data_IF_487927027136
#
_entry.id   IF_487927027136
#
_cell.length_a   1.000
_cell.length_b   1.000
_cell.length_c   1.000
_cell.angle_alpha   90.00
_cell.angle_beta   90.00
_cell.angle_gamma   90.00
#
_symmetry.space_group_name_H-M   'P 1'
#
loop_
_entity.id
_entity.type
_entity.pdbx_description
1 polymer ?
#
# COMPACT_ATOMS: atom_id res chain seq x y z
N UNK A 1 -2.82 -29.37 7.89
CA UNK A 1 -3.40 -28.10 6.99
C UNK A 1 -3.37 -26.68 7.90
N UNK A 2 -2.89 -25.84 7.86
CA UNK A 2 -2.83 -24.83 8.90
C UNK A 2 -3.92 -24.09 8.23
N UNK A 3 -5.27 -24.42 9.23
CA UNK A 3 -6.46 -23.40 8.53
C UNK A 3 -6.83 -22.16 9.14
N UNK A 4 -7.36 -20.79 8.55
CA UNK A 4 -7.26 -20.03 9.28
C UNK A 4 -8.57 -19.30 8.80
N UNK A 5 -9.31 -19.66 9.29
CA UNK A 5 -11.30 -19.52 9.11
C UNK A 5 -11.68 -18.54 9.55
N UNK A 6 -11.13 -17.97 10.37
CA UNK A 6 -11.73 -16.49 10.99
C UNK A 6 -10.63 -15.37 10.56
N UNK A 7 -9.03 -15.74 10.08
CA UNK A 7 -8.83 -14.49 8.99
C UNK A 7 -9.07 -14.86 7.58
N UNK A 8 -9.02 -15.61 7.13
CA UNK A 8 -9.38 -16.04 5.66
C UNK A 8 -11.27 -15.31 5.77
N UNK A 9 -12.05 -15.97 6.80
CA UNK A 9 -13.40 -15.28 6.65
C UNK A 9 -13.34 -13.35 6.73
N UNK A 10 -12.27 -12.75 7.45
CA UNK A 10 -12.11 -11.32 7.48
C UNK A 10 -11.54 -11.07 6.24
N UNK A 11 -10.89 -11.61 5.38
CA UNK A 11 -9.61 -11.08 4.05
C UNK A 11 -11.28 -11.01 3.47
N UNK A 12 -12.01 -12.01 3.47
CA UNK A 12 -13.18 -12.54 2.50
C UNK A 12 -14.41 -11.59 2.62
N UNK A 13 -14.61 -10.83 3.66
CA UNK A 13 -15.73 -9.79 3.53
C UNK A 13 -15.93 -8.80 2.76
N UNK A 14 -16.98 -8.58 1.81
CA UNK A 14 -17.30 -8.02 0.46
C UNK A 14 -17.70 -6.49 0.95
N UNK A 15 -17.24 -5.86 1.74
CA UNK A 15 -17.59 -4.43 2.17
C UNK A 15 -16.49 -4.34 2.63
N UNK A 16 -15.46 -3.61 2.35
CA UNK A 16 -14.42 -3.19 2.74
C UNK A 16 -13.97 -1.88 3.81
N UNK A 17 -15.20 -0.83 3.50
CA UNK A 17 -15.21 0.28 4.22
C UNK A 17 -16.74 0.11 5.01
N UNK A 18 -17.31 -1.05 5.56
CA UNK A 18 -18.25 -0.89 6.51
C UNK A 18 -17.79 -1.54 7.57
N UNK A 19 -17.83 -1.42 9.05
CA UNK A 19 -17.69 -2.14 10.12
C UNK A 19 -18.54 -2.43 10.74
N UNK A 20 -19.86 -2.12 10.62
CA UNK A 20 -21.00 -3.05 11.28
C UNK A 20 -21.30 -4.39 9.89
N UNK A 21 -20.67 -4.42 8.85
CA UNK A 21 -21.04 -5.48 7.90
C UNK A 21 -19.68 -6.62 8.91
N UNK A 22 -19.34 -5.71 9.39
CA UNK A 22 -17.68 -7.44 10.56
C UNK A 22 -18.55 -7.94 11.52
N UNK A 23 -18.68 -8.84 11.36
CA UNK A 23 -19.52 -9.98 12.45
C UNK A 23 -18.58 -9.94 13.41
N UNK A 24 -19.69 -9.68 14.86
CA UNK A 24 -18.98 -9.50 16.08
C UNK A 24 -17.45 -10.46 16.93
N UNK A 25 -16.62 -9.82 17.13
CA UNK A 25 -15.66 -10.64 17.55
C UNK A 25 -14.92 -11.11 16.01
N UNK A 26 -14.69 -11.06 14.90
CA UNK A 26 -14.01 -11.74 13.58
C UNK A 26 -12.96 -11.17 13.54
N UNK A 27 -12.93 -9.72 13.73
CA UNK A 27 -11.11 -9.52 13.70
C UNK A 27 -10.34 -9.90 14.95
N UNK A 28 -11.31 -9.75 16.23
CA UNK A 28 -10.25 -10.51 17.40
C UNK A 28 -10.34 -11.86 17.05
N UNK A 29 -10.75 -12.76 16.87
CA UNK A 29 -10.39 -14.51 16.03
C UNK A 29 -9.55 -14.63 15.43
N UNK A 30 -9.73 -13.57 14.64
CA UNK A 30 -8.37 -13.91 13.24
C UNK A 30 -7.37 -12.96 13.96
N UNK A 31 -6.73 -12.01 14.56
CA UNK A 31 -5.64 -11.99 15.22
C UNK A 31 -5.19 -13.07 15.94
N UNK A 32 -6.18 -13.66 17.15
CA UNK A 32 -5.69 -14.56 17.93
C UNK A 32 -4.97 -15.45 17.17
N UNK A 33 -6.17 -15.87 16.06
CA UNK A 33 -5.43 -17.20 14.91
C UNK A 33 -4.15 -16.81 14.46
N UNK A 34 -3.69 -15.79 14.22
CA UNK A 34 -2.53 -15.74 13.12
C UNK A 34 -1.62 -15.44 14.49
N UNK A 35 -1.99 -14.71 15.57
CA UNK A 35 -0.66 -14.56 16.15
C UNK A 35 -0.41 -15.53 17.13
N UNK A 36 -1.28 -16.52 17.44
CA UNK A 36 -0.91 -18.27 18.13
C UNK A 36 0.20 -19.24 17.10
N UNK A 37 -0.35 -18.95 15.46
CA UNK A 37 -0.14 -19.77 14.71
C UNK A 37 1.80 -18.96 14.72
N UNK A 38 1.89 -17.87 14.56
CA UNK A 38 3.02 -17.15 15.11
C UNK A 38 3.91 -17.60 16.14
N UNK A 39 3.35 -17.26 16.93
CA UNK A 39 4.27 -17.88 18.66
C UNK A 39 4.57 -19.68 18.09
N UNK A 40 3.48 -20.36 17.95
CA UNK A 40 4.05 -22.08 17.50
C UNK A 40 5.19 -22.14 16.36
N UNK A 41 5.24 -21.33 15.61
CA UNK A 41 5.89 -21.73 14.20
C UNK A 41 6.81 -20.79 13.69
N UNK A 42 6.59 -19.59 14.03
CA UNK A 42 7.89 -18.84 13.63
C UNK A 42 8.40 -19.05 15.05
N UNK A 43 9.73 -18.63 14.49
CA UNK A 43 11.33 -18.93 15.22
C UNK A 43 11.41 -17.59 16.29
N UNK A 44 11.27 -17.70 17.15
CA UNK A 44 11.41 -16.81 18.05
C UNK A 44 10.29 -15.71 18.43
N UNK A 45 9.56 -15.73 17.72
CA UNK A 45 8.31 -14.83 17.76
C UNK A 45 7.45 -14.95 19.03
N UNK A 46 8.03 -15.64 19.53
CA UNK A 46 7.03 -16.10 21.13
C UNK A 46 8.07 -15.68 21.98
N UNK A 47 9.45 -15.65 22.18
CA UNK A 47 10.18 -14.77 23.29
C UNK A 47 10.20 -13.29 22.50
N UNK A 48 9.99 -12.54 21.48
CA UNK A 48 9.79 -11.84 21.36
C UNK A 48 8.43 -11.27 22.09
N UNK A 49 7.66 -11.34 21.61
CA UNK A 49 6.09 -11.07 22.52
C UNK A 49 6.37 -10.70 24.26
N UNK A 50 7.00 -11.98 24.59
CA UNK A 50 7.11 -12.28 26.23
C UNK A 50 8.08 -10.97 26.68
N UNK A 51 9.21 -10.75 25.99
CA UNK A 51 10.02 -9.62 26.24
C UNK A 51 9.85 -8.35 26.04
N UNK A 52 8.55 -8.20 25.32
CA UNK A 52 7.64 -7.40 25.24
C UNK A 52 6.64 -6.77 25.94
N UNK A 53 6.58 -7.53 27.10
CA UNK A 53 5.57 -8.03 28.21
C UNK A 53 3.97 -8.39 27.92
N UNK A 54 3.96 -9.51 26.67
CA UNK A 54 2.39 -9.89 26.39
C UNK A 54 2.93 -11.43 26.35
N UNK A 55 2.41 -12.24 26.74
CA UNK A 55 2.41 -13.98 27.26
C UNK A 55 1.57 -14.36 26.35
N UNK A 56 1.98 -15.51 25.61
CA UNK A 56 0.99 -16.56 24.59
C UNK A 56 0.09 -16.74 25.27
N UNK A 57 -0.29 -16.55 26.59
CA UNK A 57 -2.02 -17.56 27.09
C UNK A 57 -2.50 -15.94 27.16
N UNK A 58 -2.50 -14.75 27.20
CA UNK A 58 -2.99 -13.97 26.79
C UNK A 58 -3.66 -13.30 25.58
N UNK A 59 -3.36 -13.79 24.58
CA UNK A 59 -3.15 -13.43 23.06
C UNK A 59 -5.06 -13.21 22.62
N UNK A 60 -5.53 -14.67 23.53
CA UNK A 60 -7.48 -15.30 23.48
C UNK A 60 -8.23 -14.24 23.97
N UNK A 61 -7.55 -12.90 25.34
CA UNK A 61 -8.02 -12.37 25.92
C UNK A 61 -7.77 -10.95 25.18
N UNK A 62 -6.96 -10.74 24.79
CA UNK A 62 -6.64 -9.23 23.78
C UNK A 62 -7.86 -9.01 23.24
N UNK A 63 -8.13 -7.83 24.02
CA UNK A 63 -9.56 -6.58 22.75
C UNK A 63 -9.15 -5.56 22.49
N UNK A 64 -7.64 -4.99 22.53
CA UNK A 64 -7.16 -3.97 21.91
C UNK A 64 -5.76 -4.48 21.78
N UNK A 65 -5.74 -4.60 20.44
CA UNK A 65 -4.42 -5.45 19.51
C UNK A 65 -3.59 -4.11 18.94
N UNK A 66 -3.95 -2.96 19.21
CA UNK A 66 -2.69 -2.00 19.64
C UNK A 66 -1.30 -2.23 20.61
N UNK A 67 -1.77 -3.38 21.42
CA UNK A 67 -1.20 -3.43 22.70
C UNK A 67 -0.41 -5.06 21.82
N UNK A 68 -0.53 -5.62 21.26
CA UNK A 68 0.50 -6.80 20.77
C UNK A 68 1.83 -6.11 19.83
N UNK A 69 2.81 -6.89 20.70
CA UNK A 69 4.37 -5.95 20.19
C UNK A 69 4.13 -5.66 18.94
N UNK A 70 4.10 -4.37 18.40
CA UNK A 70 4.37 -4.29 16.25
C UNK A 70 6.06 -4.96 16.71
N UNK A 71 6.24 -5.65 15.10
CA UNK A 71 8.03 -5.20 14.40
C UNK A 71 7.90 -4.19 13.57
N UNK A 72 9.13 -3.43 13.86
CA UNK A 72 9.53 -1.74 12.88
C UNK A 72 9.23 -2.69 11.54
N UNK A 73 9.01 -2.25 10.40
CA UNK A 73 9.15 -2.20 8.75
C UNK A 73 10.24 -2.32 8.74
N UNK A 74 11.34 -1.68 8.75
CA UNK A 74 12.62 -1.34 8.45
C UNK A 74 13.25 -2.91 9.28
N UNK A 75 13.10 -3.68 9.84
CA UNK A 75 13.71 -4.71 10.74
C UNK A 75 13.69 -6.57 9.43
N UNK A 76 12.85 -6.31 8.71
CA UNK A 76 12.60 -7.09 7.62
C UNK A 76 13.76 -6.54 7.00
N UNK A 77 14.08 -5.57 6.27
CA UNK A 77 15.38 -5.50 6.11
C UNK A 77 16.61 -6.11 6.41
N UNK A 78 16.63 -6.34 7.47
CA UNK A 78 17.64 -7.02 8.05
C UNK A 78 17.95 -8.70 8.26
N UNK A 79 16.56 -8.87 8.58
CA UNK A 79 16.31 -10.20 9.15
C UNK A 79 14.51 -10.51 8.10
N UNK A 80 15.16 -12.23 7.34
CA UNK A 80 13.56 -12.68 6.63
C UNK A 80 13.21 -13.35 8.01
N UNK A 81 12.11 -12.97 8.95
CA UNK A 81 11.26 -13.52 9.72
C UNK A 81 10.37 -14.99 8.77
N UNK A 82 10.26 -15.98 9.04
CA UNK A 82 9.42 -16.88 8.29
C UNK A 82 8.71 -17.78 9.43
N UNK A 83 7.45 -18.08 9.04
CA UNK A 83 7.28 -19.17 9.77
C UNK A 83 7.07 -20.25 8.32
N UNK A 84 6.87 -22.15 8.69
CA UNK A 84 7.03 -22.77 7.26
C UNK A 84 6.08 -22.68 6.25
N UNK A 85 5.31 -21.57 6.27
CA UNK A 85 4.55 -21.28 4.88
C UNK A 85 4.73 -20.43 4.05
N UNK A 86 6.20 -19.53 4.88
CA UNK A 86 7.22 -18.70 4.23
C UNK A 86 8.21 -18.98 3.38
N UNK A 87 8.64 -20.80 3.86
CA UNK A 87 10.17 -21.28 3.33
C UNK A 87 9.79 -21.12 1.79
N UNK A 88 9.14 -21.67 1.01
CA UNK A 88 8.85 -21.75 -0.48
C UNK A 88 7.82 -20.68 -1.29
N UNK A 89 7.86 -19.61 -0.20
CA UNK A 89 6.82 -18.19 -1.14
C UNK A 89 7.36 -17.66 -1.86
N UNK A 90 6.49 -16.89 -2.36
CA UNK A 90 6.84 -15.84 -3.66
C UNK A 90 8.15 -14.90 -2.86
N UNK A 91 8.62 -14.15 -3.30
CA UNK A 91 9.48 -13.69 -2.90
C UNK A 91 9.19 -12.02 -3.07
N UNK A 92 8.64 -10.63 -2.67
CA UNK A 92 8.60 -9.52 -2.90
C UNK A 92 9.51 -8.62 -2.45
N UNK A 93 10.12 -7.78 -2.99
CA UNK A 93 11.33 -6.88 -2.62
C UNK A 93 10.58 -5.28 -2.63
N UNK A 94 10.75 -4.50 -1.68
CA UNK A 94 10.63 -2.73 -1.59
C UNK A 94 11.08 -2.40 -2.56
N UNK A 95 11.09 -0.87 -2.82
CA UNK A 95 11.95 -0.51 -4.63
C UNK A 95 13.24 0.06 -4.26
N UNK A 96 13.42 -0.06 -2.19
CA UNK A 96 14.87 1.26 -2.26
C UNK A 96 16.07 0.86 -3.17
N UNK A 97 16.29 1.99 -3.85
CA UNK A 97 17.44 2.43 -4.74
C UNK A 97 19.10 2.45 -4.48
N UNK A 98 19.15 2.32 -3.18
CA UNK A 98 20.59 2.81 -2.57
C UNK A 98 20.90 2.07 -1.20
N UNK A 99 20.05 1.11 -0.82
CA UNK A 99 20.40 0.60 0.59
C UNK A 99 19.71 -0.80 0.48
N UNK A 100 19.76 -1.58 1.90
CA UNK A 100 18.47 -2.88 2.22
C UNK A 100 17.57 -2.76 1.67
N UNK A 101 16.90 -3.66 0.58
CA UNK A 101 15.73 -3.97 0.40
C UNK A 101 15.06 -3.97 1.58
N UNK A 102 14.09 -4.20 1.97
CA UNK A 102 12.71 -5.44 2.54
C UNK A 102 12.32 -6.58 1.68
N UNK A 103 12.69 -8.02 2.36
CA UNK A 103 12.40 -9.00 1.60
C UNK A 103 11.07 -9.42 2.15
N UNK A 104 10.11 -9.66 1.32
CA UNK A 104 8.53 -10.21 2.41
C UNK A 104 8.83 -11.70 1.72
N UNK A 105 8.31 -12.70 1.96
CA UNK A 105 7.75 -13.87 1.47
C UNK A 105 5.93 -13.82 1.58
N UNK A 106 5.59 -13.90 0.60
CA UNK A 106 3.88 -14.25 0.67
C UNK A 106 3.23 -15.70 -0.21
N UNK A 107 2.83 -16.38 1.29
CA UNK A 107 2.85 -18.08 0.79
C UNK A 107 1.08 -17.60 0.12
N UNK A 108 0.54 -19.01 -1.09
CA UNK A 108 -0.20 -18.58 -2.08
C UNK A 108 -1.76 -18.23 -1.12
N UNK A 109 -1.52 -18.47 -0.07
CA UNK A 109 -3.13 -17.81 1.06
C UNK A 109 -2.66 -16.52 1.20
N UNK A 110 -1.35 -16.24 1.79
CA UNK A 110 -1.57 -14.72 2.42
C UNK A 110 -1.73 -13.61 1.21
N UNK A 111 -1.17 -14.23 0.25
CA UNK A 111 -1.10 -13.36 -1.37
C UNK A 111 -2.23 -13.47 -1.93
N UNK A 112 -3.00 -14.75 -1.91
CA UNK A 112 -4.42 -14.54 -2.37
C UNK A 112 -5.73 -13.62 -1.30
N UNK A 113 -5.18 -13.38 0.03
CA UNK A 113 -5.87 -12.92 1.01
C UNK A 113 -5.62 -11.28 0.43
N UNK A 114 -4.07 -10.96 0.16
CA UNK A 114 -4.31 -9.87 -0.21
C UNK A 114 -4.53 -9.21 -1.51
N UNK A 115 -4.88 -10.35 -2.48
CA UNK A 115 -5.97 -9.75 -3.84
C UNK A 115 -7.19 -9.97 -3.62
N UNK A 116 -7.69 -10.22 -2.63
CA UNK A 116 -9.06 -10.34 -2.40
C UNK A 116 -9.10 -8.85 -2.23
N UNK A 117 -8.57 -8.62 -1.17
CA UNK A 117 -8.77 -7.47 -0.43
C UNK A 117 -8.33 -6.04 -1.52
N UNK A 118 -8.00 -5.96 -2.42
CA UNK A 118 -7.99 -5.19 -3.34
C UNK A 118 -8.67 -5.43 -4.39
N UNK A 119 -9.55 -6.16 -4.52
CA UNK A 119 -10.67 -6.96 -5.63
C UNK A 119 -11.65 -6.48 -4.90
N UNK A 120 -11.51 -6.18 -4.05
CA UNK A 120 -13.24 -6.08 -2.95
C UNK A 120 -12.94 -4.20 -2.84
N UNK A 121 -11.58 -3.63 -3.18
CA UNK A 121 -11.93 -2.27 -2.36
C UNK A 121 -12.23 -1.62 -4.36
N UNK A 122 -11.79 -2.29 -5.44
CA UNK A 122 -11.63 -2.09 -6.79
C UNK A 122 -13.40 -2.25 -7.17
N UNK A 123 -14.08 -3.39 -6.20
CA UNK A 123 -15.31 -2.86 -7.06
C UNK A 123 -16.07 -2.50 -6.03
N UNK A 124 -15.92 -2.05 -4.76
CA UNK A 124 -16.54 -0.46 -3.93
C UNK A 124 -16.56 0.43 -4.99
N UNK A 125 -15.24 0.61 -5.26
CA UNK A 125 -15.04 2.38 -6.18
C UNK A 125 -16.08 2.27 -7.55
N UNK A 126 -16.46 0.93 -8.10
CA UNK A 126 -17.40 0.25 -9.36
C UNK A 126 -15.69 0.85 -10.21
N UNK A 127 -14.34 0.73 -9.93
CA UNK A 127 -13.85 0.58 -11.22
C UNK A 127 -12.91 -0.93 -11.48
N UNK A 128 -14.12 -1.67 -11.66
CA UNK A 128 -13.85 -3.21 -12.09
C UNK A 128 -14.34 -2.81 -13.38
N UNK A 129 -14.05 -2.98 -14.66
CA UNK A 129 -14.66 -2.81 -15.93
C UNK A 129 -14.25 -3.98 -16.56
N UNK A 130 -14.79 -4.99 -16.61
CA UNK A 130 -14.68 -6.47 -16.90
C UNK A 130 -15.21 -6.83 -18.26
N UNK A 131 -15.84 -5.68 -18.93
CA UNK A 131 -16.51 -5.69 -20.37
C UNK A 131 -16.07 -4.62 -21.19
N UNK A 132 -15.37 -3.86 -20.93
CA UNK A 132 -14.63 -2.21 -21.69
C UNK A 132 -12.90 -2.92 -21.43
N UNK A 133 -12.69 -2.70 -22.92
CA UNK A 133 -11.17 -2.62 -23.05
C UNK A 133 -10.42 -1.30 -22.52
N UNK A 134 -9.47 -1.61 -22.15
CA UNK A 134 -8.70 -0.33 -21.53
C UNK A 134 -7.45 -0.39 -22.34
N UNK A 135 -6.56 0.84 -22.08
CA UNK A 135 -5.37 1.26 -22.78
C UNK A 135 -4.69 1.59 -21.38
N UNK A 136 -3.49 0.95 -21.08
CA UNK A 136 -2.41 1.06 -19.60
C UNK A 136 -1.79 1.59 -20.32
N UNK A 137 -1.42 2.91 -19.02
CA UNK A 137 0.26 3.68 -18.92
C UNK A 137 0.39 3.34 -17.57
N UNK A 138 1.60 2.80 -17.30
CA UNK A 138 2.45 2.03 -16.24
C UNK A 138 3.69 2.56 -16.18
N UNK A 139 3.31 3.70 -14.92
CA UNK A 139 4.04 4.80 -14.84
C UNK A 139 5.69 4.02 -14.04
N UNK A 140 5.71 2.47 -13.97
CA UNK A 140 7.12 1.88 -13.48
C UNK A 140 7.73 0.97 -14.51
N UNK A 141 8.54 0.16 -14.18
CA UNK A 141 9.24 -0.62 -14.50
C UNK A 141 9.11 -1.59 -15.54
N UNK A 142 9.00 -1.19 -16.53
CA UNK A 142 9.15 -2.58 -17.83
C UNK A 142 9.16 -4.13 -17.12
N UNK A 143 8.59 -4.68 -17.34
CA UNK A 143 9.34 -6.28 -16.21
C UNK A 143 10.14 -7.33 -17.47
N UNK A 144 11.03 -7.36 -16.49
CA UNK A 144 12.28 -8.44 -17.07
C UNK A 144 12.44 -9.76 -16.70
N UNK A 145 11.85 -10.67 -17.45
CA UNK A 145 11.15 -11.80 -16.59
C UNK A 145 10.87 -11.94 -15.35
N UNK A 146 10.83 -12.75 -13.84
CA UNK A 146 10.37 -12.70 -12.90
C UNK A 146 10.07 -11.78 -12.35
N UNK A 147 9.07 -11.10 -11.96
CA UNK A 147 8.80 -9.36 -11.16
C UNK A 147 9.06 -9.98 -9.67
N UNK A 148 9.75 -9.58 -9.35
CA UNK A 148 10.04 -9.75 -7.85
C UNK A 148 10.15 -7.94 -7.18
N UNK A 149 9.45 -7.01 -7.89
CA UNK A 149 9.68 -5.68 -7.21
C UNK A 149 8.35 -5.56 -6.65
N UNK A 150 7.93 -4.94 -5.86
CA UNK A 150 6.44 -5.67 -4.37
C UNK A 150 5.46 -4.38 -5.53
N UNK A 151 5.85 -3.02 -5.87
CA UNK A 151 5.15 -1.83 -6.95
C UNK A 151 5.34 -2.66 -8.07
N UNK A 152 5.94 -3.11 -8.80
CA UNK A 152 5.95 -3.45 -10.25
C UNK A 152 5.06 -4.79 -10.25
N UNK A 153 4.59 -5.60 -9.36
CA UNK A 153 3.71 -6.76 -9.26
C UNK A 153 2.57 -6.04 -8.89
N UNK A 154 2.10 -5.40 -7.91
CA UNK A 154 0.71 -4.85 -7.47
C UNK A 154 0.50 -3.83 -9.12
N UNK A 155 1.15 -3.23 -10.14
CA UNK A 155 0.77 -2.35 -11.21
C UNK A 155 0.48 -3.44 -12.21
N UNK A 156 1.12 -4.35 -12.28
CA UNK A 156 0.65 -5.58 -13.24
C UNK A 156 -1.12 -6.27 -12.84
N UNK A 157 -0.72 -6.93 -11.24
CA UNK A 157 -2.21 -6.78 -11.02
C UNK A 157 -3.25 -6.58 -11.20
N UNK A 158 -3.03 -4.77 -11.03
CA UNK A 158 -4.23 -4.01 -11.06
C UNK A 158 -4.60 -3.92 -12.92
N UNK A 159 -3.71 -4.27 -13.72
CA UNK A 159 -4.40 -4.65 -14.88
C UNK A 159 -5.72 -5.49 -15.32
N UNK A 160 -5.98 -6.39 -14.61
CA UNK A 160 -6.49 -7.16 -14.21
C UNK A 160 -8.13 -6.70 -14.25
N UNK A 161 -8.27 -5.19 -13.31
CA UNK A 161 -9.22 -5.28 -13.54
C UNK A 161 -10.42 -4.53 -14.56
N UNK A 162 -9.91 -4.71 -15.79
CA UNK A 162 -10.27 -4.48 -17.51
C UNK A 162 -9.63 -5.10 -18.30
N UNK A 163 -10.37 -5.44 -19.20
CA UNK A 163 -9.64 -6.11 -20.35
C UNK A 163 -8.34 -5.36 -21.01
N UNK A 164 -7.45 -5.74 -21.30
CA UNK A 164 -6.38 -4.94 -21.51
C UNK A 164 -6.23 -4.75 -23.52
N UNK A 165 -6.00 -3.96 -24.00
CA UNK A 165 -6.30 -3.35 -24.74
C UNK A 165 -4.59 -3.33 -25.31
N UNK A 166 -3.86 -2.42 -24.58
CA UNK A 166 -3.02 -1.78 -24.73
C UNK A 166 -2.22 -1.55 -23.87
N UNK A 167 -0.43 -1.74 -23.39
CA UNK A 167 0.14 -1.37 -22.23
C UNK A 167 1.66 -0.44 -23.01
N UNK A 168 1.55 0.40 -22.13
CA UNK A 168 2.80 1.10 -22.12
C UNK A 168 3.56 1.69 -21.10
N UNK A 169 4.78 1.14 -21.19
CA UNK A 169 5.75 1.87 -19.74
C UNK A 169 6.31 2.45 -19.73
N UNK A 170 6.23 3.58 -18.61
CA UNK A 170 6.96 5.00 -18.70
C UNK A 170 8.41 4.33 -18.55
N UNK A 171 9.05 3.39 -17.58
CA UNK A 171 10.20 3.15 -17.14
C UNK A 171 11.03 1.87 -18.24
N UNK A 172 11.36 2.36 -19.19
CA UNK A 172 11.52 0.77 -20.71
C UNK A 172 13.26 0.33 -19.85
N UNK A 173 12.88 -0.69 -20.46
CA UNK A 173 14.23 -2.30 -20.13
C UNK A 173 15.45 -1.07 -21.45
N UNK A 174 16.81 -0.77 -21.42
CA UNK A 174 17.53 -0.20 -21.86
C UNK A 174 18.58 -1.29 -21.86
N UNK A 175 18.76 -2.84 -21.54
CA UNK A 175 19.36 -3.69 -20.82
C UNK A 175 19.37 -4.29 -19.41
N UNK A 176 20.52 -3.55 -18.90
CA UNK A 176 20.67 -3.94 -17.61
C UNK A 176 20.13 -2.98 -16.07
N UNK A 177 19.51 -2.26 -17.38
CA UNK A 177 18.67 -0.90 -16.22
C UNK A 177 17.15 -0.70 -17.05
N UNK A 178 16.69 0.47 -15.99
CA UNK A 178 15.26 0.93 -16.32
C UNK A 178 15.98 2.78 -16.97
N UNK A 179 15.52 3.26 -18.26
CA UNK A 179 15.18 4.48 -18.13
C UNK A 179 13.91 4.94 -18.19
N UNK A 180 13.32 6.45 -18.01
CA UNK A 180 12.19 7.26 -18.27
C UNK A 180 12.37 7.41 -20.01
N UNK A 181 10.94 6.93 -20.43
CA UNK A 181 11.18 7.34 -22.13
C UNK A 181 9.87 8.13 -21.87
N UNK A 182 10.45 9.74 -21.81
CA UNK A 182 9.62 10.88 -21.76
C UNK A 182 8.30 11.00 -23.04
N UNK A 183 9.40 10.82 -24.00
CA UNK A 183 8.76 10.88 -25.19
C UNK A 183 7.98 9.52 -25.21
N UNK A 184 8.15 8.41 -25.28
CA UNK A 184 7.07 7.33 -25.55
C UNK A 184 5.95 7.51 -24.82
N UNK A 185 6.32 8.01 -23.28
CA UNK A 185 4.93 8.35 -22.49
C UNK A 185 3.55 9.28 -23.21
N UNK A 186 4.83 10.54 -23.51
CA UNK A 186 3.77 11.15 -24.58
C UNK A 186 2.98 10.83 -25.89
N UNK A 187 4.02 9.79 -26.54
CA UNK A 187 3.30 9.50 -28.02
C UNK A 187 2.18 8.20 -27.48
N UNK A 188 2.43 7.79 -26.39
CA UNK A 188 1.53 6.28 -25.83
C UNK A 188 -0.03 7.19 -25.19
N UNK A 189 0.26 8.32 -24.61
CA UNK A 189 -0.72 9.15 -24.34
C UNK A 189 -1.95 10.11 -25.70
N UNK A 190 -1.01 10.25 -26.05
CA UNK A 190 -1.60 11.08 -27.85
C UNK A 190 -2.39 10.01 -28.46
N UNK A 191 -1.82 8.83 -28.70
CA UNK A 191 -1.95 7.58 -29.57
C UNK A 191 -3.44 6.55 -28.92
N UNK A 192 -3.53 7.23 -27.16
CA UNK A 192 -4.13 6.35 -26.38
C UNK A 192 -5.66 7.26 -26.60
N UNK A 193 -5.75 8.70 -26.47
CA UNK A 193 -6.60 9.73 -27.17
C UNK A 193 -7.09 9.46 -28.36
N UNK A 194 -6.31 8.92 -29.41
CA UNK A 194 -6.87 8.59 -30.65
C UNK A 194 -7.91 7.64 -30.64
N UNK A 195 -7.39 6.42 -30.40
CA UNK A 195 -8.10 5.70 -29.74
C UNK A 195 -9.52 5.69 -29.32
N UNK A 196 -9.69 6.49 -28.40
CA UNK A 196 -11.35 6.89 -27.57
C UNK A 196 -11.59 5.86 -26.59
N UNK A 197 -10.64 5.13 -26.41
CA UNK A 197 -10.90 3.79 -25.36
C UNK A 197 -10.35 4.30 -24.00
N UNK A 198 -10.76 4.16 -22.90
CA UNK A 198 -10.46 4.30 -21.26
C UNK A 198 -9.20 4.26 -21.12
N UNK A 199 -8.46 5.11 -20.30
CA UNK A 199 -6.64 5.07 -20.06
C UNK A 199 -6.73 4.52 -18.35
N UNK A 200 -5.90 3.44 -18.04
CA UNK A 200 -5.47 3.92 -16.42
C UNK A 200 -4.17 3.87 -16.64
N UNK A 201 -3.89 4.79 -15.85
CA UNK A 201 -2.41 5.41 -15.29
C UNK A 201 -2.23 5.40 -14.11
N UNK A 202 -1.55 3.90 -13.81
CA UNK A 202 -0.72 3.28 -12.64
C UNK A 202 0.53 3.73 -12.56
N UNK A 203 0.93 3.96 -11.11
CA UNK A 203 2.21 3.82 -10.68
C UNK A 203 2.74 5.10 -10.09
N UNK A 204 3.95 5.41 -10.40
CA UNK A 204 4.56 6.54 -9.45
C UNK A 204 4.41 8.15 -10.29
N UNK A 205 3.90 8.91 -9.50
CA UNK A 205 3.40 10.23 -9.70
C UNK A 205 4.40 10.96 -10.31
N UNK A 206 5.78 11.10 -10.06
CA UNK A 206 6.33 11.91 -10.73
C UNK A 206 6.70 11.70 -12.18
N UNK A 207 6.79 10.99 -12.53
CA UNK A 207 6.66 10.75 -14.08
C UNK A 207 5.60 10.82 -14.91
N UNK A 208 4.55 10.91 -14.35
CA UNK A 208 3.39 11.85 -15.24
C UNK A 208 3.34 13.00 -15.11
N UNK A 209 3.63 13.87 -13.81
CA UNK A 209 4.13 14.85 -14.18
C UNK A 209 5.39 15.57 -14.48
N UNK A 210 6.81 15.01 -14.43
CA UNK A 210 7.39 15.04 -15.72
C UNK A 210 7.36 15.26 -17.00
N UNK A 211 5.94 14.61 -17.33
CA UNK A 211 5.72 14.38 -18.68
C UNK A 211 4.25 15.62 -18.89
N UNK A 212 3.47 15.94 -18.06
CA UNK A 212 3.02 16.39 -18.09
C UNK A 212 3.77 18.19 -17.72
N UNK A 213 4.27 18.50 -17.60
CA UNK A 213 5.19 19.13 -17.31
C UNK A 213 5.77 19.74 -18.65
N UNK A 214 6.33 18.29 -19.18
CA UNK A 214 7.26 18.73 -20.47
C UNK A 214 5.97 18.89 -21.82
N UNK A 215 4.99 18.50 -21.97
CA UNK A 215 3.91 19.08 -22.51
C UNK A 215 3.74 20.33 -22.70
N UNK A 216 3.13 20.51 -21.69
CA UNK A 216 3.18 22.29 -21.73
C UNK A 216 4.32 23.15 -21.72
N UNK A 217 5.15 22.30 -21.00
CA UNK A 217 6.67 23.42 -21.84
C UNK A 217 6.78 23.69 -23.42
N UNK A 218 6.85 22.51 -24.05
CA UNK A 218 7.09 22.69 -25.66
C UNK A 218 5.52 22.76 -26.10
N UNK A 219 4.58 22.94 -25.87
CA UNK A 219 3.36 23.64 -26.57
C UNK A 219 2.71 22.05 -27.10
N UNK A 220 2.73 21.09 -26.70
CA UNK A 220 1.86 19.96 -26.97
C UNK A 220 0.61 19.60 -26.56
N UNK A 221 -0.57 19.59 -27.50
CA UNK A 221 -1.63 20.22 -27.04
C UNK A 221 -2.47 19.18 -25.80
N UNK A 222 -3.54 20.02 -25.28
CA UNK A 222 -4.06 18.99 -24.37
C UNK A 222 -5.02 17.94 -24.84
N UNK A 223 -4.86 16.81 -24.48
CA UNK A 223 -5.62 15.33 -24.86
C UNK A 223 -7.08 15.79 -23.96
N UNK A 224 -7.99 15.20 -24.60
CA UNK A 224 -9.20 14.09 -23.61
C UNK A 224 -9.21 12.89 -24.11
N UNK A 225 -9.00 12.56 -22.63
CA UNK A 225 -8.90 11.19 -22.16
C UNK A 225 -10.61 10.41 -21.71
N UNK A 226 -10.84 9.69 -22.49
CA UNK A 226 -12.63 9.35 -21.72
C UNK A 226 -12.63 9.37 -20.64
N UNK A 227 -13.71 9.79 -20.09
CA UNK A 227 -14.39 10.51 -18.36
C UNK A 227 -14.00 8.91 -17.54
N UNK A 228 -14.27 7.76 -17.81
CA UNK A 228 -13.83 6.39 -17.18
C UNK A 228 -12.42 6.02 -17.43
N UNK A 229 -11.28 7.02 -17.74
CA UNK A 229 -9.86 6.82 -17.54
C UNK A 229 -10.19 6.79 -16.00
N UNK A 230 -8.78 6.27 -15.51
CA UNK A 230 -8.70 6.18 -14.15
C UNK A 230 -6.99 6.35 -13.75
N UNK A 231 -6.99 7.69 -12.71
CA UNK A 231 -5.30 7.53 -12.49
C UNK A 231 -5.05 7.16 -10.85
N UNK A 232 -4.46 5.98 -10.64
CA UNK A 232 -4.12 6.02 -9.43
C UNK A 232 -2.48 5.21 -9.13
N UNK A 233 -1.93 6.46 -8.10
CA UNK A 233 -0.73 6.12 -8.04
C UNK A 233 -0.80 5.70 -6.63
N UNK A 234 0.42 4.98 -6.32
CA UNK A 234 1.66 4.28 -5.88
C UNK A 234 2.96 4.71 -5.13
N UNK A 235 3.26 4.50 -4.08
CA UNK A 235 4.67 4.08 -4.08
C UNK A 235 5.47 5.77 -3.63
N UNK A 236 4.66 6.71 -4.11
CA UNK A 236 5.08 8.21 -4.30
C UNK A 236 5.98 8.28 -4.99
N UNK A 237 6.64 9.69 -4.60
CA UNK A 237 7.59 10.36 -5.20
C UNK A 237 9.51 9.54 -5.98
N UNK A 238 9.68 8.58 -5.01
CA UNK A 238 10.46 7.68 -4.67
C UNK A 238 11.94 8.87 -4.54
N UNK A 239 12.91 8.40 -5.55
CA UNK A 239 14.09 9.16 -6.01
C UNK A 239 13.87 10.88 -6.09
N UNK A 240 12.61 11.40 -5.95
CA UNK A 240 12.19 12.51 -6.64
C UNK A 240 11.51 13.60 -5.58
N UNK A 241 11.56 12.86 -4.43
CA UNK A 241 10.63 13.46 -2.96
C UNK A 241 11.36 15.05 -2.69
N UNK A 242 12.64 15.49 -2.78
CA UNK A 242 12.46 16.99 -3.58
C UNK A 242 11.95 17.51 -4.63
N UNK A 243 11.20 17.34 -5.20
CA UNK A 243 10.37 17.79 -5.86
C UNK A 243 8.85 16.89 -6.29
N UNK A 244 8.46 16.79 -5.16
CA UNK A 244 7.14 16.58 -4.47
C UNK A 244 6.34 17.70 -4.29
N UNK A 245 5.15 17.93 -5.09
CA UNK A 245 4.06 18.67 -5.41
C UNK A 245 2.99 18.28 -4.25
N UNK A 246 2.07 19.13 -3.96
CA UNK A 246 0.88 19.12 -3.35
C UNK A 246 -0.19 18.08 -4.64
N UNK A 247 -0.47 17.56 -3.95
CA UNK A 247 -1.42 16.27 -4.89
C UNK A 247 -2.69 16.75 -5.56
N UNK A 248 -3.56 17.88 -4.68
CA UNK A 248 -4.33 18.58 -5.68
C UNK A 248 -4.12 19.48 -6.55
N UNK A 249 -2.00 20.06 -6.50
CA UNK A 249 -1.60 20.43 -8.27
C UNK A 249 -1.54 19.86 -9.38
N UNK A 250 -1.25 18.02 -8.74
CA UNK A 250 -1.55 17.32 -9.49
C UNK A 250 -2.13 16.98 -10.35
N UNK A 251 -3.22 16.48 -9.60
CA UNK A 251 -4.74 16.09 -10.03
C UNK A 251 -5.20 17.45 -11.17
N UNK A 252 -5.51 18.39 -10.07
CA UNK A 252 -5.86 19.54 -11.31
C UNK A 252 -5.21 20.10 -12.60
N UNK A 253 -3.61 19.84 -12.97
CA UNK A 253 -3.20 19.59 -14.07
C UNK A 253 -3.64 18.28 -14.67
N UNK A 254 -3.49 17.39 -14.11
CA UNK A 254 -4.51 15.64 -15.25
C UNK A 254 -5.34 16.33 -15.75
N UNK A 255 -6.62 16.86 -15.06
CA UNK A 255 -8.31 17.01 -14.94
C UNK A 255 -7.85 18.62 -16.16
N UNK A 256 -6.82 18.95 -16.29
CA UNK A 256 -6.69 19.86 -17.67
C UNK A 256 -6.16 19.81 -18.32
N UNK A 257 -4.54 18.76 -18.60
CA UNK A 257 -4.20 18.49 -19.68
C UNK A 257 -4.50 16.78 -20.23
N UNK A 258 -5.30 16.22 -19.95
CA UNK A 258 -5.49 14.77 -20.23
C UNK A 258 -7.35 14.76 -19.80
N UNK A 259 -8.28 15.83 -19.83
CA UNK A 259 -8.98 15.49 -19.61
C UNK A 259 -10.29 14.40 -18.15
N UNK A 260 -9.05 13.94 -17.56
CA UNK A 260 -9.66 12.82 -16.62
C UNK A 260 -9.89 13.95 -15.09
N UNK A 261 -11.04 13.70 -14.38
CA UNK A 261 -11.85 14.38 -13.96
C UNK A 261 -11.00 13.64 -12.08
N UNK A 262 -10.50 15.06 -11.60
CA UNK A 262 -10.39 14.91 -10.51
C UNK A 262 -10.59 13.92 -9.25
N UNK A 263 -11.76 13.38 -9.42
CA UNK A 263 -12.20 12.25 -8.40
C UNK A 263 -12.14 11.18 -9.09
N UNK A 264 -11.08 10.96 -10.29
CA UNK A 264 -10.89 9.93 -11.01
C UNK A 264 -10.01 10.15 -11.02
N UNK A 265 -8.71 10.50 -10.29
CA UNK A 265 -7.36 10.44 -9.81
C UNK A 265 -7.31 10.16 -7.84
N UNK A 266 -6.55 8.93 -7.84
CA UNK A 266 -6.27 8.48 -6.41
C UNK A 266 -4.79 8.11 -6.51
N UNK A 267 -5.15 8.09 -4.94
CA UNK A 267 -3.67 7.65 -4.47
C UNK A 267 -3.87 6.52 -3.93
N UNK A 268 -2.42 5.10 -3.55
CA UNK A 268 -2.40 4.24 -2.85
C UNK A 268 -2.18 3.76 -2.02
N UNK A 269 -1.56 4.14 -0.56
CA UNK A 269 -0.83 3.58 0.31
C UNK A 269 -0.24 2.35 0.29
N UNK A 270 0.32 1.73 0.90
CA UNK A 270 0.91 0.47 1.35
C UNK A 270 2.26 0.20 1.15
N UNK A 271 2.97 -1.03 1.70
CA UNK A 271 3.84 -1.49 1.97
C UNK A 271 4.39 -3.16 1.54
N UNK A 272 5.42 -3.10 0.86
CA UNK A 272 5.93 -4.85 0.60
C UNK A 272 5.69 -5.53 2.49
N UNK A 273 5.89 -5.08 3.36
CA UNK A 273 5.62 -5.75 4.94
C UNK A 273 4.16 -6.10 5.05
N UNK A 274 3.42 -5.20 4.27
CA UNK A 274 1.80 -4.99 4.54
C UNK A 274 0.91 -4.97 3.89
N UNK A 275 0.97 -5.64 2.70
CA UNK A 275 -0.23 -5.29 1.29
C UNK A 275 -1.19 -5.24 1.80
N UNK A 276 -2.10 -5.08 2.57
CA UNK A 276 -3.35 -4.38 2.86
C UNK A 276 -3.20 -2.87 2.06
N UNK A 277 -4.42 -3.08 1.22
CA UNK A 277 -4.39 -1.49 0.17
C UNK A 277 -5.25 -0.72 1.54
N UNK A 278 -4.21 0.31 1.59
CA UNK A 278 -4.82 1.88 2.04
C UNK A 278 -5.36 2.92 0.50
N UNK A 279 -6.47 3.08 -0.02
CA UNK A 279 -7.22 3.90 -1.21
C UNK A 279 -7.54 5.65 -0.56
N UNK A 280 -6.95 6.33 -1.16
CA UNK A 280 -8.26 7.28 -0.88
C UNK A 280 -9.61 7.36 -1.26
N UNK A 281 -10.44 8.18 -0.19
CA UNK A 281 -11.68 8.32 -0.83
C UNK A 281 -11.69 9.82 -1.71
N UNK A 282 -13.13 10.01 -1.87
CA UNK A 282 -13.16 10.99 -2.88
C UNK A 282 -12.62 12.74 -2.30
N UNK A 283 -12.23 12.48 -1.00
CA UNK A 283 -11.47 13.63 -0.70
C UNK A 283 -10.47 13.89 -0.54
N UNK A 284 -9.56 12.50 -0.43
CA UNK A 284 -8.28 12.37 -1.11
C UNK A 284 -7.75 11.91 0.49
N UNK A 285 -8.32 11.35 1.13
CA UNK A 285 -8.04 10.57 2.67
C UNK A 285 -7.81 9.22 2.31
N UNK A 286 -6.62 8.61 3.31
CA UNK A 286 -6.63 7.15 3.22
C UNK A 286 -7.88 6.68 4.11
N UNK A 287 -8.72 5.57 3.74
CA UNK A 287 -9.40 5.02 4.63
C UNK A 287 -8.73 3.64 5.04
N UNK A 288 -8.92 3.56 6.36
CA UNK A 288 -8.73 2.15 6.63
C UNK A 288 -9.57 0.85 6.17
N UNK A 289 -9.84 -0.10 5.58
CA UNK A 289 -10.33 -0.85 5.55
C UNK A 289 -10.61 -1.91 6.46
N UNK A 290 -11.48 -2.62 6.78
CA UNK A 290 -12.24 -3.36 7.67
C UNK A 290 -11.04 -4.86 7.91
N UNK A 291 -9.97 -5.15 7.11
CA UNK A 291 -9.67 -6.23 6.73
C UNK A 291 -8.17 -5.74 7.98
N UNK A 292 -7.90 -3.76 8.08
CA UNK A 292 -7.27 -3.89 9.00
C UNK A 292 -7.46 -2.95 10.17
N UNK A 293 -6.60 -2.42 11.18
CA UNK A 293 -6.78 -1.25 12.06
C UNK A 293 -5.47 -0.96 11.94
N UNK A 294 -5.26 0.95 11.89
CA UNK A 294 -4.25 1.42 11.92
C UNK A 294 -4.07 2.14 13.36
N UNK A 295 -3.13 2.45 13.69
CA UNK A 295 -2.50 3.22 14.66
C UNK A 295 -1.54 4.19 14.73
N UNK A 296 -1.25 5.16 15.67
CA UNK A 296 -0.36 6.24 15.85
C UNK A 296 0.55 6.33 16.78
N UNK A 297 1.94 6.07 16.90
CA UNK A 297 2.41 5.95 17.95
C UNK A 297 3.81 7.14 17.99
N UNK A 298 3.74 7.88 19.45
CA UNK A 298 4.55 8.16 19.56
C UNK A 298 5.89 7.87 19.25
N UNK A 299 6.79 8.51 18.83
CA UNK A 299 8.59 8.22 18.84
C UNK A 299 9.23 8.10 19.45
N UNK A 300 8.78 8.67 20.36
CA UNK A 300 9.76 8.32 21.84
C UNK A 300 9.97 7.56 23.06
N UNK A 301 8.08 7.16 22.70
CA UNK A 301 7.98 6.15 23.89
C UNK A 301 6.93 4.91 23.37
N UNK A 302 6.99 5.18 22.19
CA UNK A 302 5.86 3.97 21.51
C UNK A 302 4.91 3.85 21.83
N UNK A 303 4.03 4.74 22.84
CA UNK A 303 2.49 4.75 23.17
C UNK A 303 1.79 5.09 22.14
N UNK A 304 0.19 4.12 21.84
CA UNK A 304 -0.74 5.05 21.37
C UNK A 304 -1.03 5.94 21.41
N UNK A 305 -1.24 6.67 19.95
CA UNK A 305 -1.47 8.61 20.55
C UNK A 305 -3.21 8.14 19.96
N UNK A 306 -3.67 9.80 20.77
CA UNK A 306 -5.09 9.65 20.41
C UNK A 306 -5.47 10.27 18.68
N UNK A 307 -6.57 10.36 18.09
CA UNK A 307 -7.18 10.83 17.36
C UNK A 307 -6.24 12.31 17.14
N UNK A 308 -5.98 12.82 15.93
CA UNK A 308 -5.42 13.84 16.07
C UNK A 308 -4.03 14.29 16.29
N UNK A 309 -3.35 13.34 16.58
CA UNK A 309 -2.28 13.30 16.99
C UNK A 309 -0.99 12.64 15.80
N UNK A 310 -0.27 13.48 15.86
CA UNK A 310 0.77 12.92 14.86
C UNK A 310 1.75 11.55 15.33
N UNK A 311 2.48 11.09 15.12
CA UNK A 311 3.30 9.95 15.61
C UNK A 311 3.67 8.85 14.27
N UNK A 312 4.71 8.15 14.64
CA UNK A 312 4.67 6.73 13.73
C UNK A 312 3.19 5.91 13.10
N UNK A 313 3.01 5.31 11.92
CA UNK A 313 1.91 5.07 11.85
C UNK A 313 2.30 3.23 11.53
N UNK A 314 1.84 2.75 11.75
CA UNK A 314 1.44 1.16 12.50
C UNK A 314 0.17 0.57 12.09
N UNK A 315 -0.26 -0.77 11.69
CA UNK A 315 -1.02 -1.39 11.30
C UNK A 315 -0.94 -3.08 12.00
N UNK A 316 -2.34 -3.25 12.16
CA UNK A 316 -2.86 -4.67 12.10
C UNK A 316 -3.56 -5.34 11.21
N UNK A 317 -3.25 -6.31 10.86
CA UNK A 317 -4.01 -6.86 10.06
C UNK A 317 -3.79 -8.70 10.16
N UNK A 318 -4.62 -9.96 10.15
CA UNK A 318 -4.15 -10.63 10.30
C UNK A 318 -3.95 -11.90 9.44
N UNK A 319 -3.85 -11.40 8.12
CA UNK A 319 -3.65 -11.99 6.84
C UNK A 319 -2.19 -12.92 6.24
N UNK A 320 -1.14 -12.21 7.31
CA UNK A 320 0.00 -12.73 6.82
C UNK A 320 0.67 -13.73 7.60
N UNK A 321 0.61 -15.11 6.86
CA UNK A 321 0.85 -16.35 7.74
C UNK A 321 2.14 -16.75 7.32
N UNK A 322 3.14 -15.75 6.34
CA UNK A 322 4.31 -16.71 6.08
C UNK A 322 5.17 -15.62 6.65
N UNK A 323 5.32 -14.82 7.35
CA UNK A 323 5.71 -13.88 8.34
C UNK A 323 4.87 -13.20 9.41
N UNK A 324 5.80 -13.14 10.57
CA UNK A 324 4.95 -12.65 11.77
C UNK A 324 5.04 -10.84 11.60
N UNK A 325 4.28 -10.59 10.54
CA UNK A 325 4.50 -9.00 9.76
C UNK A 325 2.65 -8.70 9.90
N UNK A 326 1.84 -9.38 11.25
CA UNK A 326 0.40 -8.82 11.26
C UNK A 326 0.35 -8.14 12.16
N UNK A 327 1.43 -7.12 12.85
CA UNK A 327 1.46 -5.89 13.52
C UNK A 327 2.89 -5.29 13.49
N UNK A 328 2.77 -4.20 12.77
CA UNK A 328 3.92 -3.64 11.94
C UNK A 328 4.53 -2.16 12.35
N UNK A 329 4.98 -1.27 12.13
CA UNK A 329 5.14 0.01 13.03
C UNK A 329 6.11 0.30 11.38
N UNK A 330 5.56 1.72 10.61
CA UNK A 330 6.68 1.95 9.22
C UNK A 330 6.94 3.10 10.04
N UNK A 331 8.03 3.65 9.02
CA UNK A 331 8.80 4.56 9.12
C UNK A 331 8.22 6.20 8.86
N UNK A 332 6.60 5.82 8.57
CA UNK A 332 6.08 6.91 8.29
C UNK A 332 5.66 7.92 9.00
N UNK A 333 4.93 9.18 9.24
CA UNK A 333 4.51 10.08 10.21
C UNK A 333 3.17 10.23 10.11
N UNK A 334 2.13 9.69 10.35
CA UNK A 334 1.35 10.25 10.16
C UNK A 334 0.03 10.74 11.42
N UNK A 335 -0.76 11.32 11.36
CA UNK A 335 -1.88 11.52 11.84
C UNK A 335 -3.67 10.45 11.72
N UNK A 336 -3.89 10.03 12.86
CA UNK A 336 -5.11 9.09 12.63
C UNK A 336 -6.43 10.17 12.86
N UNK A 337 -7.42 9.48 12.33
CA UNK A 337 -9.18 10.37 12.43
C UNK A 337 -10.11 9.70 12.60
N UNK A 338 -10.88 10.10 12.91
CA UNK A 338 -12.40 9.14 13.10
C UNK A 338 -12.97 8.85 11.58
N UNK A 339 -13.37 8.43 11.05
CA UNK A 339 -14.11 7.96 10.32
C UNK A 339 -15.31 8.69 9.80
N UNK A 340 -16.10 9.10 10.50
CA UNK A 340 -17.26 10.74 10.90
C UNK A 340 -16.79 11.47 10.35
N UNK A 341 -15.49 12.27 10.84
CA UNK A 341 -14.71 13.05 10.61
C UNK A 341 -14.06 13.86 8.96
N UNK A 342 -14.02 12.27 8.37
CA UNK A 342 -14.11 12.93 6.94
C UNK A 342 -15.39 13.69 5.83
N UNK A 343 -16.11 13.46 6.57
CA UNK A 343 -17.00 13.97 5.54
C UNK A 343 -17.76 13.11 4.01
N UNK A 344 -16.69 12.01 3.96
CA UNK A 344 -16.57 11.23 2.47
C UNK A 344 -18.04 10.48 2.35
N UNK A 345 -18.49 10.07 3.52
CA UNK A 345 -19.49 9.18 3.77
C UNK A 345 -18.99 7.77 4.38
N UNK A 346 -18.20 7.46 4.37
CA UNK A 346 -17.22 6.01 4.90
C UNK A 346 -17.33 6.12 6.37
N UNK A 347 -17.59 5.13 7.23
CA UNK A 347 -17.58 4.89 8.26
C UNK A 347 -16.15 4.64 8.85
N UNK A 348 -15.09 3.96 7.76
CA UNK A 348 -14.01 3.53 8.33
C UNK A 348 -12.98 4.56 8.90
N UNK A 349 -12.24 4.77 10.04
CA UNK A 349 -10.98 5.48 10.02
C UNK A 349 -9.90 6.07 9.18
N UNK A 350 -9.37 7.03 9.04
CA UNK A 350 -8.70 7.23 8.45
C UNK A 350 -7.36 8.44 8.63
N UNK A 351 -6.31 7.85 7.47
CA UNK A 351 -5.17 8.96 8.07
C UNK A 351 -4.25 9.68 7.20
N UNK A 352 -3.78 10.92 7.83
CA UNK A 352 -3.39 11.80 6.79
C UNK A 352 -1.59 10.94 6.70
N UNK A 353 -0.82 11.56 5.92
CA UNK A 353 0.44 10.84 5.67
C UNK A 353 0.94 12.62 5.93
N UNK A 354 2.22 12.61 6.51
CA UNK A 354 3.36 13.46 6.48
C UNK A 354 4.49 13.61 6.04
N UNK A 355 5.07 12.63 5.60
CA UNK A 355 6.23 11.85 5.01
C UNK A 355 6.63 10.60 5.82
N UNK A 356 8.51 11.06 5.98
CA UNK A 356 9.31 9.85 6.85
C UNK A 356 9.85 10.27 7.88
N UNK A 357 9.26 9.97 9.06
CA UNK A 357 10.44 10.14 10.20
C UNK A 357 11.98 9.95 10.07
N UNK A 358 12.42 11.21 10.44
CA UNK A 358 13.90 11.02 10.32
C UNK A 358 14.55 11.83 8.61
N UNK A 359 13.32 12.12 7.94
CA UNK A 359 13.82 12.59 6.46
C UNK A 359 13.53 14.50 6.23
N UNK A 360 12.85 14.89 7.33
CA UNK A 360 13.35 16.12 7.90
C UNK A 360 14.46 16.74 8.13
N UNK A 361 14.70 17.84 7.79
CA UNK A 361 16.03 18.50 7.94
C UNK A 361 15.69 18.95 9.85
N UNK A 362 16.10 18.00 10.56
CA UNK A 362 15.79 18.06 11.93
C UNK A 362 15.59 16.96 12.78
N UNK A 363 16.52 15.69 13.02
CA UNK A 363 16.01 14.47 14.35
C UNK A 363 15.72 12.98 13.70
N UNK A 364 16.65 12.01 13.88
CA UNK A 364 16.47 11.15 13.84
C UNK A 364 15.75 9.77 14.63
N UNK A 365 14.49 10.10 14.72
CA UNK A 365 13.64 9.63 15.89
C UNK A 365 13.15 7.88 15.32
N UNK A 366 13.52 7.72 13.90
CA UNK A 366 13.59 6.50 13.40
C UNK A 366 14.30 5.84 13.64
N UNK A 367 16.20 5.85 13.93
CA UNK A 367 16.89 5.42 14.42
C UNK A 367 17.24 4.90 15.75
N UNK A 368 16.55 6.05 16.23
CA UNK A 368 16.47 5.38 18.29
C UNK A 368 15.29 5.01 18.28
N UNK A 369 14.30 4.40 18.03
CA UNK A 369 13.20 3.17 17.63
C UNK A 369 13.80 2.25 17.57
N UNK A 370 15.18 2.35 16.40
CA UNK A 370 15.16 0.58 15.81
C UNK A 370 16.62 0.32 16.74
N UNK A 371 17.69 1.52 17.30
CA UNK A 371 18.26 0.86 18.52
C UNK A 371 17.80 0.40 19.82
N UNK A 372 16.54 0.63 20.04
CA UNK A 372 15.94 0.06 21.19
C UNK A 372 15.57 -1.33 21.43
N UNK A 373 14.98 -2.31 19.80
CA UNK A 373 14.88 -3.05 19.28
C UNK A 373 15.88 -4.25 19.14
N UNK A 374 17.30 -3.62 18.49
CA UNK A 374 18.64 -4.24 18.56
C UNK A 374 19.03 -4.80 19.48
N UNK A 375 18.82 -4.79 20.80
CA UNK A 375 19.32 -5.16 21.90
C UNK A 375 18.70 -6.43 22.75
N UNK A 376 17.94 -7.28 21.45
CA UNK A 376 17.29 -8.04 22.38
C UNK A 376 17.03 -9.72 20.91
#
# INVERSE_FOLDING_TARGET
MNQFPASDALCALPHPYCPDSVPAGLFDRAMSEISQYHCQHTPGYAHWLNANGLDVEDLDALQDWSQLPPILANFFKQQLLLSPTGENALELTSSGTSGQKSRMRYDPRSLSGAQFMVERIFSHYGWNCADTPCNYLLLSYEPQGAITLGTSYTDQFLCRFAPVNRVAYALRCTGDSHQFDLFGVIAALQSFAEEGLPVRIFGFPAFLWQTLQHMQANGVPELNLPDDSLVFFGGGWKTRSSEEIPKLQLYGRISRQLGIPTARCRDGYGAVEHAVPYIECAHHHFHVPVYAKAYVRNPLDFSVQPYGQQGLLGFVSPYISSSPAHAVVMSDLATLHPGASCGCGLACDWFELHGRAGTTAGRSCAMAAAELLGSH
#
